data_IF_414376644685
#
_entry.id   IF_414376644685
#
_cell.length_a   1.000
_cell.length_b   1.000
_cell.length_c   1.000
_cell.angle_alpha   90.00
_cell.angle_beta   90.00
_cell.angle_gamma   90.00
#
_symmetry.space_group_name_H-M   'P 1'
#
loop_
_entity.id
_entity.type
_entity.pdbx_description
1 polymer ?
#
# COMPACT_ATOMS: atom_id res chain seq x y z
N UNK A 1 80.20 74.32 17.39
CA UNK A 1 79.29 73.61 18.43
C UNK A 1 78.05 73.82 17.21
N UNK A 2 77.93 74.15 16.11
CA UNK A 2 76.50 74.29 15.28
C UNK A 2 77.17 72.98 13.86
N UNK A 3 78.15 72.83 14.01
CA UNK A 3 78.24 71.35 12.87
C UNK A 3 78.01 70.14 13.65
N UNK A 4 78.18 69.94 15.27
CA UNK A 4 77.84 68.71 15.63
C UNK A 4 76.29 68.80 16.03
N UNK A 5 75.50 70.06 15.96
CA UNK A 5 73.77 70.08 16.09
C UNK A 5 73.77 69.68 14.30
N UNK A 6 74.03 70.11 13.54
CA UNK A 6 73.62 69.38 12.24
C UNK A 6 73.80 67.93 11.99
N UNK A 7 74.94 67.66 12.31
CA UNK A 7 75.44 66.13 12.11
C UNK A 7 74.55 65.18 13.20
N UNK A 8 73.96 65.55 14.10
CA UNK A 8 72.84 64.96 15.02
C UNK A 8 71.32 65.15 14.72
N UNK A 9 71.06 66.43 13.83
CA UNK A 9 69.79 66.44 13.42
C UNK A 9 70.26 65.45 12.08
N UNK A 10 70.60 65.35 11.15
CA UNK A 10 70.90 64.97 9.72
C UNK A 10 70.94 63.07 10.09
N UNK A 11 71.75 62.94 11.48
CA UNK A 11 71.54 61.25 11.99
C UNK A 11 70.48 60.62 12.19
N UNK A 12 69.78 61.85 12.96
CA UNK A 12 68.31 61.98 13.31
C UNK A 12 67.06 61.41 12.21
N UNK A 13 67.41 62.30 11.57
CA UNK A 13 65.98 62.18 10.05
C UNK A 13 66.41 60.89 9.23
N UNK A 14 67.84 60.68 9.04
CA UNK A 14 68.26 59.61 8.53
C UNK A 14 68.01 58.25 8.75
N UNK A 15 67.96 58.30 10.19
CA UNK A 15 67.70 57.14 11.42
C UNK A 15 66.04 57.01 11.27
N UNK A 16 65.36 57.79 11.36
CA UNK A 16 63.81 58.43 11.12
C UNK A 16 63.53 57.66 9.79
N UNK A 17 64.04 58.31 8.68
CA UNK A 17 63.44 57.55 7.43
C UNK A 17 63.71 56.49 7.35
N UNK A 18 64.82 56.00 7.78
CA UNK A 18 65.26 54.51 7.38
C UNK A 18 64.30 53.63 8.40
N UNK A 19 63.95 54.19 9.58
CA UNK A 19 62.77 53.33 10.05
C UNK A 19 61.97 53.14 10.16
N UNK A 20 61.31 54.35 8.82
CA UNK A 20 59.75 54.90 8.58
C UNK A 20 59.58 53.35 7.66
N UNK A 21 60.82 53.82 6.59
CA UNK A 21 60.73 52.72 5.02
C UNK A 21 60.68 50.84 6.09
N UNK A 22 61.46 50.94 6.49
CA UNK A 22 61.64 49.92 6.94
C UNK A 22 59.91 49.13 7.63
N UNK A 23 59.41 49.64 8.98
CA UNK A 23 58.24 49.70 9.26
C UNK A 23 57.22 49.56 8.13
N UNK A 24 57.19 50.59 7.25
CA UNK A 24 56.44 50.52 6.19
C UNK A 24 56.38 49.20 5.47
N UNK A 25 57.34 48.95 4.84
CA UNK A 25 57.83 47.75 4.30
C UNK A 25 57.15 46.39 4.90
N UNK A 26 57.58 46.35 6.47
CA UNK A 26 57.49 44.96 7.44
C UNK A 26 55.39 45.20 7.21
N UNK A 27 55.05 46.58 7.14
CA UNK A 27 53.48 46.32 7.22
C UNK A 27 53.00 46.10 6.03
N UNK A 28 53.40 46.21 4.91
CA UNK A 28 53.05 46.01 3.19
C UNK A 28 53.25 44.44 3.34
N UNK A 29 54.36 43.80 4.18
CA UNK A 29 54.48 42.77 4.22
C UNK A 29 53.26 41.99 4.63
N UNK A 30 53.13 42.40 5.82
CA UNK A 30 51.97 41.73 6.81
C UNK A 30 50.63 41.98 6.40
N UNK A 31 50.24 43.21 5.14
CA UNK A 31 49.20 42.95 4.72
C UNK A 31 49.16 42.07 3.57
N UNK A 32 50.04 42.19 2.20
CA UNK A 32 49.83 41.44 1.61
C UNK A 32 49.74 39.57 1.73
N UNK A 33 50.46 39.36 2.93
CA UNK A 33 50.79 37.59 3.69
C UNK A 33 49.28 37.67 3.93
N UNK A 34 48.06 38.35 4.87
CA UNK A 34 46.59 38.39 4.85
C UNK A 34 45.82 38.94 4.11
N UNK A 35 46.29 39.25 3.40
CA UNK A 35 45.49 39.35 1.90
C UNK A 35 45.68 38.00 1.25
N UNK A 36 46.67 37.06 0.69
CA UNK A 36 46.91 36.24 0.20
C UNK A 36 46.26 34.85 1.17
N UNK A 37 46.26 34.91 2.23
CA UNK A 37 45.42 34.34 3.52
C UNK A 37 44.00 34.13 3.51
N UNK A 38 43.54 35.39 3.25
CA UNK A 38 41.91 35.56 2.79
C UNK A 38 41.71 34.96 1.59
N UNK A 39 42.49 35.37 0.94
CA UNK A 39 42.00 34.96 -0.76
C UNK A 39 42.22 33.10 -1.21
N UNK A 40 42.98 32.39 -0.45
CA UNK A 40 43.39 31.12 -0.23
C UNK A 40 42.14 30.56 0.63
N UNK A 41 41.34 31.17 1.61
CA UNK A 41 40.54 30.79 2.59
C UNK A 41 39.17 30.53 1.84
N UNK A 42 39.03 31.99 1.10
CA UNK A 42 37.71 32.03 0.66
C UNK A 42 37.67 31.07 -0.35
N UNK A 43 38.55 30.69 -1.43
CA UNK A 43 38.86 29.87 -2.84
C UNK A 43 38.40 28.29 -1.82
N UNK A 44 39.27 27.63 -1.07
CA UNK A 44 38.69 26.77 -0.30
C UNK A 44 37.32 26.61 -0.06
N UNK A 45 36.75 27.58 0.39
CA UNK A 45 35.62 27.63 0.89
C UNK A 45 34.66 27.22 -0.28
N UNK A 46 34.59 28.28 -0.80
CA UNK A 46 34.01 28.17 -2.86
C UNK A 46 34.38 27.15 -2.86
N UNK A 47 35.23 26.30 -2.92
CA UNK A 47 35.67 24.66 -3.56
C UNK A 47 34.70 23.76 -2.54
N UNK A 48 35.12 24.17 -1.13
CA UNK A 48 33.81 22.96 -0.67
C UNK A 48 32.13 23.46 -0.75
N UNK A 49 31.84 24.88 -1.16
CA UNK A 49 30.71 24.90 -1.32
C UNK A 49 29.64 24.29 -2.72
N UNK A 50 30.37 24.21 -3.92
CA UNK A 50 30.61 23.80 -4.99
C UNK A 50 30.56 22.46 -4.41
N UNK A 51 31.31 21.46 -3.74
CA UNK A 51 31.43 19.80 -3.87
C UNK A 51 30.56 19.42 -2.87
N UNK A 52 29.80 20.37 -2.21
CA UNK A 52 29.18 20.02 -1.25
C UNK A 52 27.77 20.37 -2.07
N UNK A 53 27.36 21.43 -2.89
CA UNK A 53 26.12 21.30 -3.52
C UNK A 53 25.60 20.41 -4.80
N UNK A 54 27.10 19.50 -5.27
CA UNK A 54 26.97 18.94 -6.07
C UNK A 54 26.99 17.71 -6.01
N UNK A 55 27.14 17.11 -4.03
CA UNK A 55 26.79 15.73 -3.88
C UNK A 55 25.30 16.10 -3.86
N UNK A 56 24.75 17.16 -3.14
CA UNK A 56 23.33 17.57 -2.81
C UNK A 56 22.65 17.45 -4.10
N UNK A 57 23.52 17.68 -4.96
CA UNK A 57 22.40 17.66 -6.67
C UNK A 57 22.45 16.03 -7.31
N UNK A 58 23.26 15.54 -6.53
CA UNK A 58 23.38 14.14 -7.12
C UNK A 58 22.30 12.71 -6.14
N UNK A 59 22.74 13.48 -5.11
CA UNK A 59 21.76 12.18 -4.32
C UNK A 59 20.41 12.95 -3.96
N UNK A 60 20.40 14.37 -4.36
CA UNK A 60 18.92 14.14 -4.98
C UNK A 60 18.10 13.85 -5.83
N UNK A 61 18.92 13.68 -6.88
CA UNK A 61 18.59 13.42 -8.23
C UNK A 61 18.12 11.49 -8.82
N UNK A 62 19.31 10.91 -7.41
CA UNK A 62 19.49 9.34 -7.77
C UNK A 62 17.68 9.15 -6.41
N UNK A 63 17.83 9.55 -5.51
CA UNK A 63 16.41 9.44 -4.65
C UNK A 63 14.93 10.03 -6.03
N UNK A 64 14.90 10.77 -6.26
CA UNK A 64 14.27 11.67 -7.26
C UNK A 64 13.58 10.49 -7.88
N UNK A 65 15.12 9.97 -8.76
CA UNK A 65 14.80 9.03 -9.70
C UNK A 65 14.70 7.25 -9.24
N UNK A 66 14.74 7.18 -7.86
CA UNK A 66 14.39 5.63 -7.11
C UNK A 66 13.12 6.14 -6.83
N UNK A 67 12.35 7.07 -5.94
CA UNK A 67 10.96 7.33 -6.00
C UNK A 67 10.24 6.98 -6.79
N UNK A 68 10.47 7.76 -8.37
CA UNK A 68 9.46 7.88 -9.38
C UNK A 68 9.72 6.48 -10.17
N UNK A 69 10.62 5.49 -10.04
CA UNK A 69 10.47 4.36 -10.75
C UNK A 69 9.91 3.32 -9.43
N UNK A 70 9.61 3.70 -8.03
CA UNK A 70 8.62 2.98 -7.57
C UNK A 70 8.01 2.86 -7.48
N UNK A 71 7.12 4.34 -7.61
CA UNK A 71 5.52 4.98 -7.53
C UNK A 71 5.57 4.11 -8.98
N UNK A 72 5.71 4.56 -10.23
CA UNK A 72 5.56 3.95 -11.48
C UNK A 72 5.55 2.50 -11.16
N UNK A 73 6.20 1.63 -10.81
CA UNK A 73 6.01 -0.06 -10.66
C UNK A 73 4.55 -0.49 -9.56
N UNK A 74 4.73 0.68 -8.71
CA UNK A 74 3.22 0.27 -7.68
C UNK A 74 1.90 0.74 -8.10
N UNK A 75 2.20 1.97 -9.28
CA UNK A 75 0.52 3.21 -9.97
C UNK A 75 0.74 1.19 -10.93
N UNK A 76 1.60 1.13 -11.65
CA UNK A 76 1.47 -0.57 -12.40
C UNK A 76 0.68 -1.77 -11.91
N UNK A 77 1.34 -2.26 -10.94
CA UNK A 77 0.92 -3.36 -9.59
C UNK A 77 -0.79 -3.12 -9.25
N UNK A 78 -1.22 -2.11 -8.99
CA UNK A 78 -2.46 -1.73 -8.51
C UNK A 78 -3.09 -1.66 -9.77
N UNK A 79 -2.67 -1.26 -10.85
CA UNK A 79 -3.22 -1.25 -12.02
C UNK A 79 -3.76 -2.56 -12.47
N UNK A 80 -3.01 -3.40 -12.40
CA UNK A 80 -3.06 -4.87 -12.65
C UNK A 80 -4.26 -5.82 -11.80
N UNK A 81 -3.85 -5.30 -10.49
CA UNK A 81 -4.62 -5.70 -9.16
C UNK A 81 -6.41 -5.65 -9.75
N UNK A 82 -6.72 -3.99 -10.01
CA UNK A 82 -7.76 -3.65 -10.32
C UNK A 82 -7.85 -4.48 -11.69
N UNK A 83 -7.80 -4.76 -12.19
CA UNK A 83 -7.95 -5.38 -13.96
C UNK A 83 -8.72 -6.84 -13.25
N UNK A 84 -7.25 -7.26 -12.67
CA UNK A 84 -7.68 -8.85 -12.14
C UNK A 84 -8.91 -9.09 -11.57
N UNK A 85 -9.19 -7.80 -10.39
CA UNK A 85 -10.54 -8.30 -9.73
C UNK A 85 -11.39 -7.92 -10.55
N UNK A 86 -11.49 -6.71 -11.77
CA UNK A 86 -13.05 -6.36 -12.20
C UNK A 86 -12.99 -7.36 -13.35
N UNK A 87 -12.26 -8.40 -13.88
CA UNK A 87 -12.53 -9.50 -14.55
C UNK A 87 -12.66 -10.68 -14.19
N UNK A 88 -12.22 -11.27 -12.75
CA UNK A 88 -12.56 -12.17 -12.09
C UNK A 88 -13.80 -12.15 -11.49
N UNK A 89 -14.02 -10.77 -10.86
CA UNK A 89 -15.71 -10.61 -10.16
C UNK A 89 -16.68 -10.53 -11.51
N UNK A 90 -16.64 -9.88 -12.37
CA UNK A 90 -17.23 -10.60 -13.78
C UNK A 90 -17.67 -11.83 -14.27
N UNK A 91 -16.77 -12.23 -14.17
CA UNK A 91 -17.12 -13.83 -14.67
C UNK A 91 -17.60 -14.89 -13.26
N UNK A 92 -17.30 -14.05 -12.25
CA UNK A 92 -17.81 -15.31 -11.32
C UNK A 92 -19.02 -14.68 -10.75
N UNK A 93 -19.38 -13.11 -11.34
CA UNK A 93 -20.90 -12.83 -10.92
C UNK A 93 -22.13 -13.48 -11.86
N UNK A 94 -21.67 -13.46 -13.22
CA UNK A 94 -22.38 -14.19 -14.19
C UNK A 94 -22.52 -15.61 -13.89
N UNK A 95 -21.34 -16.39 -13.70
CA UNK A 95 -21.70 -17.65 -13.58
C UNK A 95 -22.41 -18.02 -12.14
N UNK A 96 -22.14 -17.33 -11.17
CA UNK A 96 -22.98 -17.88 -9.83
C UNK A 96 -24.68 -16.90 -9.96
N UNK A 97 -24.88 -15.78 -10.75
CA UNK A 97 -26.18 -15.10 -10.85
C UNK A 97 -27.02 -16.21 -11.42
N UNK A 98 -26.45 -17.10 -12.53
CA UNK A 98 -27.23 -18.10 -13.57
C UNK A 98 -27.58 -19.06 -12.98
N UNK A 99 -27.00 -19.72 -11.58
CA UNK A 99 -27.24 -21.02 -11.00
C UNK A 99 -27.95 -20.42 -10.00
N UNK A 100 -27.22 -19.50 -9.20
CA UNK A 100 -28.47 -19.32 -7.73
C UNK A 100 -29.75 -19.34 -7.71
N UNK A 101 -30.37 -18.40 -8.98
CA UNK A 101 -31.41 -18.25 -9.34
C UNK A 101 -31.99 -19.39 -9.48
N UNK A 102 -31.54 -20.15 -10.03
CA UNK A 102 -32.36 -21.47 -10.87
C UNK A 102 -32.63 -22.25 -8.97
N UNK A 103 -34.09 -22.64 -9.05
CA UNK A 103 -34.29 -23.08 -7.62
C UNK A 103 -34.26 -24.76 -8.20
N UNK A 104 -33.81 -25.60 -9.30
CA UNK A 104 -32.92 -26.89 -9.03
C UNK A 104 -32.42 -26.82 -8.63
N UNK A 105 -31.42 -26.12 -8.95
CA UNK A 105 -29.49 -26.16 -8.22
C UNK A 105 -29.54 -25.80 -6.76
N UNK A 106 -30.53 -24.70 -6.33
CA UNK A 106 -30.96 -24.28 -4.95
C UNK A 106 -30.77 -25.33 -3.58
N UNK A 107 -32.27 -26.62 -5.30
CA UNK A 107 -32.86 -27.38 -4.35
C UNK A 107 -31.26 -28.56 -3.84
N UNK A 108 -30.35 -28.82 -4.83
CA UNK A 108 -29.60 -30.20 -4.80
C UNK A 108 -28.88 -29.76 -3.92
N UNK A 109 -28.25 -27.97 -3.83
CA UNK A 109 -27.68 -27.35 -2.93
C UNK A 109 -28.10 -27.55 -1.12
N UNK A 110 -29.30 -27.28 -0.90
CA UNK A 110 -30.03 -27.50 0.48
C UNK A 110 -30.13 -29.10 0.25
N UNK A 111 -30.01 -29.99 -0.01
CA UNK A 111 -30.15 -31.15 -0.30
C UNK A 111 -28.91 -31.84 0.38
N UNK A 112 -27.97 -30.98 -0.02
CA UNK A 112 -26.25 -31.91 -0.07
C UNK A 112 -26.02 -31.35 1.33
N UNK A 113 -26.25 -30.09 2.01
CA UNK A 113 -25.97 -29.13 3.37
C UNK A 113 -26.60 -29.86 4.34
N UNK A 114 -27.95 -29.81 4.19
CA UNK A 114 -28.84 -30.64 5.18
C UNK A 114 -28.50 -32.14 5.61
N UNK A 115 -27.91 -32.82 4.48
CA UNK A 115 -27.46 -34.77 4.98
C UNK A 115 -26.18 -34.26 5.27
N UNK A 116 -25.18 -33.28 5.31
CA UNK A 116 -23.67 -33.17 6.52
C UNK A 116 -24.41 -32.51 7.71
N UNK A 117 -25.48 -31.88 7.56
CA UNK A 117 -25.63 -31.76 8.81
C UNK A 117 -26.70 -33.05 9.62
N UNK A 118 -26.51 -33.66 9.34
CA UNK A 118 -27.77 -35.25 9.49
C UNK A 118 -26.39 -36.51 9.53
N UNK A 119 -25.23 -36.61 10.04
CA UNK A 119 -24.58 -37.75 9.86
C UNK A 119 -25.36 -38.91 10.92
N UNK A 120 -24.79 -40.57 10.17
CA UNK A 120 -25.75 -41.04 10.58
C UNK A 120 -25.76 -41.81 12.08
N UNK A 121 -23.97 -41.09 12.62
CA UNK A 121 -24.02 -41.29 14.06
C UNK A 121 -24.04 -40.20 15.00
N UNK A 122 -24.75 -38.80 14.84
CA UNK A 122 -24.50 -37.76 15.46
C UNK A 122 -26.00 -37.19 16.23
N UNK A 123 -25.99 -37.06 17.54
CA UNK A 123 -27.51 -36.25 18.15
C UNK A 123 -28.33 -35.13 17.09
N UNK A 124 -29.43 -35.74 16.79
CA UNK A 124 -30.63 -34.69 15.71
C UNK A 124 -30.05 -33.28 16.40
N UNK A 125 -29.52 -32.35 15.13
CA UNK A 125 -29.57 -30.95 15.39
C UNK A 125 -30.44 -30.29 14.78
N UNK A 126 -31.21 -29.45 15.99
CA UNK A 126 -32.69 -28.69 14.95
C UNK A 126 -31.80 -27.50 13.98
N UNK A 127 -32.01 -27.35 12.79
CA UNK A 127 -32.15 -25.80 11.87
C UNK A 127 -32.87 -25.24 11.51
N UNK A 128 -32.37 -23.57 11.73
CA UNK A 128 -33.01 -22.92 10.91
C UNK A 128 -32.84 -22.85 9.56
N UNK A 129 -33.13 -23.02 8.47
CA UNK A 129 -33.45 -22.22 7.03
C UNK A 129 -34.05 -21.06 6.56
N UNK A 130 -32.62 -20.31 6.07
CA UNK A 130 -33.56 -18.78 5.71
C UNK A 130 -33.35 -19.27 4.11
N UNK A 131 -34.64 -18.59 2.97
CA UNK A 131 -34.64 -19.23 1.89
C UNK A 131 -35.17 -17.48 1.19
N UNK A 132 -34.91 -17.25 0.41
CA UNK A 132 -35.18 -15.82 -0.51
C UNK A 132 -36.33 -16.22 -0.91
N UNK A 133 -37.61 -15.45 -0.64
CA UNK A 133 -39.32 -15.01 -0.67
C UNK A 133 -39.42 -15.14 -2.28
N UNK A 134 -38.41 -14.80 -2.90
CA UNK A 134 -38.66 -14.92 -4.57
C UNK A 134 -38.88 -16.46 -4.95
N UNK A 135 -38.08 -16.96 -4.50
CA UNK A 135 -38.16 -18.80 -4.68
C UNK A 135 -39.25 -19.25 -3.66
N UNK A 136 -39.89 -18.65 -2.68
CA UNK A 136 -40.53 -19.78 -2.09
C UNK A 136 -41.46 -20.24 -2.78
N UNK A 137 -42.50 -20.37 -3.67
CA UNK A 137 -43.17 -21.17 -4.44
C UNK A 137 -42.96 -22.63 -4.96
N UNK A 138 -41.08 -22.22 -5.30
CA UNK A 138 -41.15 -23.38 -6.01
C UNK A 138 -40.04 -24.36 -4.80
N UNK A 139 -39.43 -23.52 -3.81
CA UNK A 139 -38.45 -24.47 -2.51
C UNK A 139 -39.65 -24.89 -1.20
N UNK A 140 -40.71 -23.87 -0.96
CA UNK A 140 -41.94 -24.05 -0.03
C UNK A 140 -42.15 -26.26 0.07
N UNK A 141 -42.80 -26.50 -1.25
CA UNK A 141 -43.35 -27.71 -1.48
C UNK A 141 -41.81 -28.71 -1.25
N UNK A 142 -41.29 -28.44 -1.73
CA UNK A 142 -39.80 -29.30 -1.68
C UNK A 142 -39.15 -29.40 -0.14
N UNK A 143 -38.83 -28.43 0.57
CA UNK A 143 -38.57 -28.52 1.79
C UNK A 143 -39.94 -29.34 2.85
N UNK A 144 -40.50 -28.57 2.55
CA UNK A 144 -41.89 -29.66 3.62
C UNK A 144 -42.41 -31.48 3.04
N UNK A 145 -41.81 -31.39 1.88
CA UNK A 145 -42.35 -33.18 1.37
C UNK A 145 -41.01 -33.66 1.30
N UNK A 146 -39.68 -33.07 1.23
CA UNK A 146 -38.36 -33.52 0.45
C UNK A 146 -37.34 -33.82 2.00
N UNK A 147 -37.41 -32.47 2.28
CA UNK A 147 -36.49 -32.70 3.55
C UNK A 147 -36.86 -32.04 4.57
N UNK A 148 -37.76 -32.29 5.25
CA UNK A 148 -38.45 -32.78 6.61
C UNK A 148 -38.40 -33.68 6.79
N UNK A 149 -38.89 -34.38 5.54
CA UNK A 149 -38.98 -35.92 6.01
C UNK A 149 -37.26 -36.66 5.87
N UNK A 150 -36.48 -36.15 5.67
CA UNK A 150 -35.06 -36.97 5.55
C UNK A 150 -34.51 -36.33 6.60
N UNK A 151 -34.97 -35.03 7.38
CA UNK A 151 -34.42 -34.55 8.41
C UNK A 151 -34.56 -34.88 9.80
N UNK A 152 -33.82 -35.33 10.80
CA UNK A 152 -33.68 -36.02 11.85
C UNK A 152 -34.41 -35.23 13.00
N UNK A 153 -33.95 -33.82 12.95
CA UNK A 153 -34.18 -32.73 13.80
C UNK A 153 -35.34 -31.64 13.49
N UNK A 154 -35.58 -31.03 14.22
CA UNK A 154 -36.85 -29.71 14.16
C UNK A 154 -36.38 -28.79 12.85
N UNK A 155 -36.55 -28.85 11.78
CA UNK A 155 -36.26 -27.60 10.82
C UNK A 155 -37.29 -26.39 10.83
N UNK A 156 -36.76 -25.29 11.04
CA UNK A 156 -37.27 -24.03 10.80
C UNK A 156 -36.98 -23.55 9.78
N UNK A 157 -38.07 -23.03 9.13
CA UNK A 157 -38.03 -22.30 7.65
C UNK A 157 -38.64 -20.90 7.65
N UNK A 158 -37.54 -19.58 7.29
CA UNK A 158 -37.72 -18.49 7.29
C UNK A 158 -37.51 -18.07 5.95
N UNK A 159 -38.42 -16.72 5.82
CA UNK A 159 -37.98 -16.09 4.19
C UNK A 159 -37.54 -14.96 4.46
N UNK A 160 -36.86 -14.31 3.76
CA UNK A 160 -36.22 -13.43 3.50
C UNK A 160 -36.19 -12.58 2.08
N UNK A 161 -36.39 -10.91 1.98
CA UNK A 161 -36.62 -10.13 1.38
C UNK A 161 -35.16 -9.34 0.41
N UNK A 162 -34.35 -9.69 1.48
CA UNK A 162 -33.08 -9.38 1.19
C UNK A 162 -31.96 -10.04 0.19
N UNK A 163 -32.71 -11.65 0.23
CA UNK A 163 -31.97 -12.74 -0.49
C UNK A 163 -32.71 -12.38 -1.74
N UNK A 164 -31.60 -12.62 -2.80
CA UNK A 164 -31.34 -12.79 -3.76
C UNK A 164 -31.81 -14.44 -4.53
N UNK A 165 -30.83 -15.35 -4.08
CA UNK A 165 -30.41 -16.54 -4.57
C UNK A 165 -29.38 -17.10 -3.40
N UNK A 166 -29.79 -18.50 -3.42
CA UNK A 166 -29.01 -19.26 -2.50
C UNK A 166 -30.01 -19.19 -1.34
N UNK A 167 -29.53 -19.78 0.22
CA UNK A 167 -30.02 -19.45 1.41
C UNK A 167 -28.83 -19.50 2.39
N UNK A 168 -29.94 -19.41 3.43
CA UNK A 168 -28.94 -19.43 4.81
C UNK A 168 -29.44 -20.92 6.07
N UNK A 169 -27.98 -21.68 6.56
CA UNK A 169 -28.69 -22.54 7.59
C UNK A 169 -27.91 -22.23 9.05
N UNK A 170 -28.33 -22.41 10.26
CA UNK A 170 -28.03 -21.95 11.55
C UNK A 170 -28.68 -23.17 12.68
N UNK A 171 -27.94 -23.58 13.31
CA UNK A 171 -28.11 -24.56 14.63
C UNK A 171 -29.63 -23.37 15.20
N UNK A 172 -30.53 -24.26 15.20
CA UNK A 172 -31.81 -23.58 16.69
C UNK A 172 -31.23 -22.85 17.26
N UNK A 173 -30.27 -23.61 18.31
CA UNK A 173 -29.23 -22.50 19.61
C UNK A 173 -28.34 -21.94 19.50
N UNK A 174 -28.16 -21.37 18.22
CA UNK A 174 -27.34 -19.89 17.90
C UNK A 174 -25.66 -20.75 17.86
N UNK A 175 -24.79 -19.72 17.45
CA UNK A 175 -23.44 -20.06 17.59
C UNK A 175 -22.87 -19.50 16.09
N UNK A 176 -23.09 -20.06 15.13
CA UNK A 176 -23.02 -19.73 13.67
C UNK A 176 -24.01 -19.90 12.79
N UNK A 177 -23.84 -18.84 11.65
CA UNK A 177 -24.70 -19.23 10.64
C UNK A 177 -24.17 -19.42 9.29
N UNK A 178 -24.33 -20.41 8.51
CA UNK A 178 -23.80 -20.90 7.28
C UNK A 178 -24.43 -20.10 6.21
N UNK A 179 -23.84 -19.11 5.32
CA UNK A 179 -24.39 -18.49 4.25
C UNK A 179 -23.71 -19.11 2.74
N UNK A 180 -24.94 -19.57 2.13
CA UNK A 180 -24.84 -20.03 0.82
C UNK A 180 -25.32 -19.08 -0.13
N UNK A 181 -25.11 -17.91 -0.42
CA UNK A 181 -25.41 -16.64 -1.13
C UNK A 181 -24.81 -16.39 -2.24
N UNK A 182 -25.15 -15.92 -3.34
CA UNK A 182 -24.80 -14.87 -3.97
C UNK A 182 -23.52 -14.20 -3.83
N UNK A 183 -23.11 -13.69 -2.97
CA UNK A 183 -22.01 -12.90 -2.58
C UNK A 183 -20.95 -13.81 -2.13
N UNK A 184 -21.42 -14.85 -1.14
CA UNK A 184 -20.27 -15.81 -0.66
C UNK A 184 -20.00 -17.24 -2.14
N UNK A 185 -20.71 -17.29 -2.95
CA UNK A 185 -20.20 -18.29 -3.86
C UNK A 185 -19.52 -17.24 -4.70
N UNK A 186 -19.51 -15.82 -5.33
CA UNK A 186 -19.05 -14.95 -5.80
C UNK A 186 -17.49 -14.32 -5.55
N UNK A 187 -17.52 -14.82 -4.33
CA UNK A 187 -16.30 -14.59 -3.27
C UNK A 187 -15.01 -15.30 -3.43
N UNK A 188 -15.88 -16.79 -3.33
CA UNK A 188 -15.38 -18.57 -3.36
C UNK A 188 -14.78 -18.36 -4.70
N UNK A 189 -15.86 -18.32 -6.03
CA UNK A 189 -15.22 -18.76 -7.51
C UNK A 189 -14.01 -17.69 -7.31
N UNK A 190 -14.61 -16.07 -7.45
CA UNK A 190 -13.40 -15.53 -7.60
C UNK A 190 -11.97 -15.60 -6.79
N UNK A 191 -12.00 -16.15 -5.62
CA UNK A 191 -10.39 -16.42 -4.85
C UNK A 191 -9.68 -17.81 -6.06
N UNK A 192 -10.98 -18.56 -6.73
CA UNK A 192 -10.56 -19.81 -7.21
C UNK A 192 -9.95 -18.61 -8.31
N UNK A 193 -10.76 -18.21 -9.40
CA UNK A 193 -10.06 -17.87 -10.65
C UNK A 193 -8.82 -17.10 -9.93
N UNK A 194 -8.62 -16.40 -9.42
CA UNK A 194 -7.86 -14.82 -9.27
C UNK A 194 -5.95 -16.01 -9.73
N UNK A 195 -5.72 -16.85 -9.54
CA UNK A 195 -4.46 -17.25 -10.01
C UNK A 195 -4.50 -17.26 -11.15
N UNK A 196 -5.20 -18.08 -11.77
CA UNK A 196 -5.30 -18.24 -13.46
C UNK A 196 -5.40 -17.06 -13.87
N UNK A 197 -6.56 -16.35 -13.70
CA UNK A 197 -7.01 -15.13 -14.09
C UNK A 197 -5.29 -14.11 -14.57
N UNK A 198 -4.69 -14.10 -13.21
CA UNK A 198 -3.35 -13.16 -13.30
C UNK A 198 -2.42 -14.03 -14.27
N UNK A 199 -2.43 -15.20 -14.43
CA UNK A 199 -1.27 -16.03 -14.90
C UNK A 199 -2.21 -15.66 -16.91
N UNK A 200 -2.95 -15.72 -16.76
CA UNK A 200 -3.78 -15.71 -18.53
C UNK A 200 -3.21 -13.86 -18.80
N UNK A 201 -3.44 -13.05 -17.70
CA UNK A 201 -3.75 -11.52 -17.97
C UNK A 201 -2.04 -11.27 -17.83
N UNK A 202 -2.00 -11.74 -17.59
CA UNK A 202 0.17 -11.32 -16.74
C UNK A 202 1.40 -12.25 -17.48
N UNK A 203 0.94 -13.19 -17.01
CA UNK A 203 1.99 -14.29 -17.49
C UNK A 203 2.63 -14.84 -16.06
#
# INVERSE_FOLDING_TARGET
>A
MQDKLQELTDRLYNEGLSKGKHDGEELLQKAQAEADRIIAYAKTEADRIIAQANKEADELKTKVTADVKMAATQSIAVTKQEIEKMVVTKAATEGVKANMGNAAFVKELITSVVKAFNPANASPVDLNLILPEALKTELEPFVKNEIANQFKGELKVDYSKKMNGGFKVAPKDGGYVLQFTDDEFTQLIANYLRPATKKILFG
#
